data_IF_479186535103
#
_entry.id   IF_479186535103
#
_cell.length_a   1.000
_cell.length_b   1.000
_cell.length_c   1.000
_cell.angle_alpha   90.00
_cell.angle_beta   90.00
_cell.angle_gamma   90.00
#
_symmetry.space_group_name_H-M   'P 1'
#
loop_
_entity.id
_entity.type
_entity.pdbx_description
1 polymer ?
#
# COMPACT_ATOMS: atom_id res chain seq x y z
N UNK A 1 -18.85 7.94 27.79
CA UNK A 1 -17.32 7.10 27.93
C UNK A 1 -17.06 5.67 26.76
N UNK A 2 -17.22 5.68 25.61
CA UNK A 2 -17.96 4.48 24.91
C UNK A 2 -16.75 3.37 24.75
N UNK A 3 -17.23 2.18 25.14
CA UNK A 3 -16.31 1.43 25.00
C UNK A 3 -15.79 0.56 23.66
N UNK A 4 -16.23 1.65 22.36
CA UNK A 4 -15.84 1.03 20.96
C UNK A 4 -14.40 1.01 20.69
N UNK A 5 -13.68 2.13 21.67
CA UNK A 5 -11.90 1.86 21.22
C UNK A 5 -11.25 0.81 21.84
N UNK A 6 -11.57 0.04 21.82
CA UNK A 6 -10.79 -1.49 22.50
C UNK A 6 -10.95 -2.65 21.58
N UNK A 7 -11.63 -2.30 20.26
CA UNK A 7 -11.60 -3.07 19.12
C UNK A 7 -10.56 -3.12 18.31
N UNK A 8 -10.34 -2.01 18.32
CA UNK A 8 -8.88 -2.08 17.30
C UNK A 8 -7.64 -1.95 17.73
N UNK A 9 -6.26 -2.36 17.80
CA UNK A 9 -5.40 -2.46 17.54
C UNK A 9 -4.48 -1.04 17.07
N UNK A 10 -5.37 -0.70 16.35
CA UNK A 10 -4.58 0.40 15.25
C UNK A 10 -5.13 1.81 16.16
N UNK A 11 -3.73 2.97 16.37
CA UNK A 11 -3.92 4.04 16.35
C UNK A 11 -5.30 5.03 16.19
N UNK A 12 -5.84 5.75 17.58
CA UNK A 12 -7.29 6.46 17.06
C UNK A 12 -6.90 7.55 16.78
N UNK A 13 -7.59 8.35 15.76
CA UNK A 13 -6.88 9.10 14.68
C UNK A 13 -7.81 10.29 15.51
N UNK A 14 -8.42 10.47 16.38
CA UNK A 14 -8.67 11.63 17.13
C UNK A 14 -7.95 12.33 18.12
N UNK A 15 -7.39 10.80 18.64
CA UNK A 15 -6.59 11.35 20.12
C UNK A 15 -5.35 11.10 19.82
N UNK A 16 -4.80 10.36 18.77
CA UNK A 16 -3.59 9.79 18.07
C UNK A 16 -3.33 10.47 16.93
N UNK A 17 -3.93 11.97 16.52
CA UNK A 17 -3.65 12.14 14.88
C UNK A 17 -2.49 12.09 14.15
N UNK A 18 -1.35 12.27 14.84
CA UNK A 18 0.05 12.47 14.33
C UNK A 18 0.50 11.07 13.28
N UNK A 19 -0.32 9.94 13.85
CA UNK A 19 -0.13 8.85 13.21
C UNK A 19 -0.51 8.85 11.80
N UNK A 20 -1.44 9.67 11.43
CA UNK A 20 -2.15 9.62 10.49
C UNK A 20 -1.79 11.57 9.29
N UNK A 21 -1.26 12.60 10.09
CA UNK A 21 -1.06 13.50 9.49
C UNK A 21 -0.60 13.30 8.55
N UNK A 22 -0.81 13.94 7.20
CA UNK A 22 -0.15 13.97 6.30
C UNK A 22 -0.15 12.59 5.26
N UNK A 23 -0.41 11.86 6.03
CA UNK A 23 -0.44 10.30 5.24
C UNK A 23 -0.81 10.11 3.81
N UNK A 24 -1.94 10.74 3.40
CA UNK A 24 -2.27 10.69 2.36
C UNK A 24 -1.30 10.85 1.02
N UNK A 25 -0.70 12.26 1.56
CA UNK A 25 0.27 13.27 0.12
C UNK A 25 1.64 11.77 0.28
N UNK A 26 2.04 11.21 1.64
CA UNK A 26 3.01 10.94 1.86
C UNK A 26 3.29 9.38 0.95
N UNK A 27 1.76 8.74 1.22
CA UNK A 27 1.24 7.56 0.08
C UNK A 27 1.27 7.75 -1.19
N UNK A 28 0.48 8.81 -2.27
CA UNK A 28 1.04 9.31 -2.67
C UNK A 28 2.56 9.61 -4.03
N UNK A 29 3.10 10.40 -2.76
CA UNK A 29 4.79 10.51 -3.24
C UNK A 29 5.33 8.98 -3.06
N UNK A 30 4.94 8.25 -1.77
CA UNK A 30 5.48 6.72 -1.88
C UNK A 30 4.88 6.19 -2.95
N UNK A 31 3.91 5.96 -3.70
CA UNK A 31 3.16 5.22 -5.22
C UNK A 31 4.20 5.93 -6.07
N UNK A 32 4.50 7.35 -6.24
CA UNK A 32 5.42 7.44 -7.43
C UNK A 32 6.91 6.63 -7.45
N UNK A 33 7.26 6.90 -6.27
CA UNK A 33 8.03 6.42 -5.89
C UNK A 33 8.46 4.94 -6.10
N UNK A 34 7.47 4.14 -5.40
CA UNK A 34 7.34 2.53 -5.83
C UNK A 34 7.51 2.42 -7.39
N UNK A 35 6.18 2.90 -8.25
CA UNK A 35 6.09 2.89 -9.76
C UNK A 35 7.14 3.34 -10.49
N UNK A 36 7.71 4.35 -9.84
CA UNK A 36 9.34 4.39 -10.88
C UNK A 36 10.28 3.30 -10.48
N UNK A 37 10.42 2.61 -9.07
CA UNK A 37 11.40 1.32 -8.85
C UNK A 37 10.82 0.20 -9.93
N UNK A 38 9.27 -0.38 -9.75
CA UNK A 38 9.09 -1.19 -10.47
C UNK A 38 9.53 -0.83 -12.12
N UNK A 39 9.11 0.32 -12.40
CA UNK A 39 9.77 0.74 -13.65
C UNK A 39 11.01 -0.02 -14.35
N UNK A 40 11.82 0.86 -13.54
CA UNK A 40 13.30 0.27 -13.30
C UNK A 40 13.63 -1.17 -13.34
N UNK A 41 13.18 -2.06 -12.37
CA UNK A 41 13.07 -3.49 -12.43
C UNK A 41 12.77 -4.15 -13.84
N UNK A 42 11.26 -3.62 -13.98
CA UNK A 42 10.71 -3.99 -15.53
C UNK A 42 11.75 -3.81 -17.06
N UNK A 43 13.11 -2.75 -16.85
CA UNK A 43 13.91 -2.60 -18.27
C UNK A 43 15.02 -3.42 -17.47
N UNK A 44 15.43 -4.28 -16.46
CA UNK A 44 16.44 -4.61 -16.05
C UNK A 44 15.78 -6.26 -16.66
N UNK A 45 14.66 -6.58 -16.54
CA UNK A 45 13.98 -7.77 -17.18
C UNK A 45 13.78 -8.35 -18.82
N UNK A 46 13.69 -6.79 -18.93
CA UNK A 46 13.16 -6.33 -20.91
C UNK A 46 14.48 -7.00 -21.45
N UNK A 47 15.62 -7.39 -21.92
CA UNK A 47 16.45 -7.97 -22.15
C UNK A 47 16.21 -9.78 -22.26
N UNK A 48 15.99 -9.90 -20.96
CA UNK A 48 15.62 -11.36 -20.98
C UNK A 48 14.11 -11.46 -21.53
N UNK A 49 13.28 -11.01 -22.19
CA UNK A 49 12.48 -11.57 -22.97
C UNK A 49 12.91 -10.92 -24.01
N UNK A 50 14.02 -10.98 -24.45
CA UNK A 50 14.66 -10.04 -25.96
C UNK A 50 13.74 -9.11 -26.51
N UNK A 51 13.71 -8.36 -25.73
CA UNK A 51 12.49 -7.15 -25.47
C UNK A 51 11.01 -7.12 -26.26
N UNK A 52 10.72 -8.37 -26.25
CA UNK A 52 9.28 -8.67 -26.52
C UNK A 52 8.62 -8.10 -25.58
N UNK A 53 8.92 -7.80 -24.29
CA UNK A 53 8.14 -7.25 -23.20
C UNK A 53 7.86 -6.27 -23.27
N UNK A 54 7.84 -4.95 -23.97
CA UNK A 54 7.87 -3.93 -24.69
C UNK A 54 6.23 -3.76 -24.95
N UNK A 55 5.69 -4.54 -25.64
CA UNK A 55 4.44 -4.84 -26.21
C UNK A 55 3.71 -5.02 -25.26
N UNK A 56 3.98 -5.63 -24.12
CA UNK A 56 2.79 -5.84 -22.96
C UNK A 56 3.68 -5.25 -21.53
N UNK A 57 4.31 -4.21 -21.65
CA UNK A 57 4.80 -3.73 -20.83
C UNK A 57 3.78 -3.02 -19.70
N UNK A 58 2.98 -2.70 -19.48
CA UNK A 58 1.90 -2.87 -18.91
C UNK A 58 1.47 -3.38 -17.88
N UNK A 59 1.00 -4.91 -18.35
CA UNK A 59 1.14 -6.08 -17.83
C UNK A 59 2.74 -6.98 -17.38
N UNK A 60 3.06 -6.61 -17.82
CA UNK A 60 4.94 -6.78 -17.10
C UNK A 60 5.25 -6.07 -15.62
N UNK A 61 4.86 -4.70 -15.70
CA UNK A 61 4.75 -3.71 -14.67
C UNK A 61 3.57 -4.30 -13.33
N UNK A 62 2.47 -4.53 -13.70
CA UNK A 62 1.81 -5.83 -12.91
C UNK A 62 2.39 -6.92 -12.23
N UNK A 63 2.90 -7.33 -12.68
CA UNK A 63 3.64 -8.98 -12.21
C UNK A 63 4.49 -8.51 -11.58
N UNK A 64 5.35 -7.74 -11.94
CA UNK A 64 6.36 -7.18 -11.08
C UNK A 64 6.27 -6.29 -10.29
N UNK A 65 5.10 -5.92 -9.88
CA UNK A 65 4.94 -4.67 -9.19
C UNK A 65 4.10 -5.54 -8.01
N UNK A 66 3.10 -6.62 -8.02
CA UNK A 66 2.72 -7.82 -7.29
C UNK A 66 4.08 -8.43 -6.32
N UNK A 67 5.30 -8.92 -7.05
CA UNK A 67 6.40 -9.62 -6.49
C UNK A 67 6.81 -8.45 -5.35
N UNK A 68 7.12 -7.07 -6.24
CA UNK A 68 8.05 -6.01 -5.33
C UNK A 68 7.20 -5.69 -4.11
N UNK A 69 5.86 -5.52 -3.92
CA UNK A 69 4.83 -4.87 -2.74
C UNK A 69 4.99 -6.00 -2.05
N UNK A 70 4.57 -7.37 -2.62
CA UNK A 70 4.58 -8.52 -1.75
C UNK A 70 5.94 -8.85 -0.66
N UNK A 71 6.83 -8.82 -1.60
CA UNK A 71 8.17 -8.96 -0.61
C UNK A 71 9.12 -7.58 0.32
N UNK A 72 8.40 -6.41 -0.44
CA UNK A 72 8.76 -5.41 0.63
C UNK A 72 8.06 -5.16 1.69
N UNK A 73 6.53 -5.39 1.64
CA UNK A 73 5.47 -5.50 2.18
C UNK A 73 5.92 -6.86 3.50
N UNK A 74 5.96 -7.80 3.02
CA UNK A 74 6.27 -8.87 4.42
C UNK A 74 7.49 -9.10 4.49
N UNK A 75 8.31 -7.66 4.28
CA UNK A 75 9.62 -7.61 5.32
C UNK A 75 9.96 -6.86 5.93
N UNK A 76 9.33 -5.29 5.77
CA UNK A 76 9.22 -4.56 6.83
C UNK A 76 7.67 -3.59 6.86
N UNK A 77 6.54 -4.36 6.74
CA UNK A 77 4.97 -3.61 6.46
C UNK A 77 5.34 -2.33 5.54
N UNK A 78 6.30 -2.17 4.60
CA UNK A 78 6.18 -0.93 4.17
C UNK A 78 7.02 -1.45 3.12
N UNK A 79 6.43 -1.09 1.86
CA UNK A 79 7.67 -0.63 0.06
C UNK A 79 8.45 0.23 0.47
N UNK A 80 9.71 0.29 -0.46
CA UNK A 80 10.70 1.29 -0.22
C UNK A 80 10.04 2.52 -0.53
N UNK A 81 9.23 2.86 -1.25
CA UNK A 81 8.69 4.38 -1.28
C UNK A 81 8.08 4.58 -0.08
N UNK A 82 7.50 3.56 0.50
CA UNK A 82 6.57 4.19 1.76
C UNK A 82 7.58 4.25 3.09
N UNK A 83 8.94 3.37 3.17
CA UNK A 83 10.04 3.49 3.63
C UNK A 83 10.72 5.17 3.65
N UNK A 84 10.94 5.48 2.20
CA UNK A 84 11.32 6.87 2.56
C UNK A 84 10.40 7.98 2.99
N UNK A 85 9.17 7.39 2.43
CA UNK A 85 7.93 8.63 3.44
C UNK A 85 7.93 8.59 4.67
N UNK A 86 8.35 7.78 5.42
CA UNK A 86 8.57 7.05 6.86
C UNK A 86 6.70 6.86 7.07
N UNK A 87 6.40 5.97 5.97
CA UNK A 87 5.11 5.39 6.23
C UNK A 87 5.33 3.65 6.31
N UNK A 88 4.59 3.18 7.61
CA UNK A 88 4.50 1.56 7.65
C UNK A 88 2.85 1.44 7.97
N UNK A 89 2.20 0.23 7.38
CA UNK A 89 1.41 -0.13 7.34
C UNK A 89 0.99 -1.40 8.97
N UNK A 90 -0.32 -1.21 9.28
CA UNK A 90 -0.18 -2.01 10.60
C UNK A 90 -1.58 -2.44 10.24
N UNK A 91 -1.88 -4.10 11.11
CA UNK A 91 -3.20 -4.72 10.72
C UNK A 91 -4.09 -3.79 11.31
N UNK A 92 -5.18 -4.63 11.72
CA UNK A 92 -6.34 -4.66 12.55
C UNK A 92 -6.30 -4.42 14.19
N UNK A 93 -5.25 -5.52 14.88
CA UNK A 93 -4.35 -5.43 15.55
C UNK A 93 -3.29 -4.86 16.10
N UNK A 94 -2.84 -4.01 15.50
CA UNK A 94 -1.96 -2.91 15.48
C UNK A 94 -0.45 -3.62 15.21
N UNK A 95 -0.23 -5.24 14.70
CA UNK A 95 0.45 -5.31 14.44
C UNK A 95 1.41 -5.08 12.64
N UNK A 96 2.70 -5.51 12.60
CA UNK A 96 3.10 -5.16 11.08
C UNK A 96 2.44 -6.55 10.50
N UNK A 97 2.26 -6.23 8.69
CA UNK A 97 1.89 -7.20 7.86
C UNK A 97 2.69 -8.59 8.34
N UNK A 98 2.19 -9.82 8.12
CA UNK A 98 2.75 -10.85 7.88
C UNK A 98 2.99 -10.71 6.71
N UNK A 99 3.35 -12.51 5.69
CA UNK A 99 3.39 -12.57 4.67
C UNK A 99 2.08 -12.93 3.82
N UNK A 100 1.05 -12.89 4.64
CA UNK A 100 0.28 -13.65 4.06
C UNK A 100 -1.09 -12.31 3.70
N UNK A 101 -0.98 -11.24 4.51
CA UNK A 101 -1.68 -10.22 5.22
C UNK A 101 -1.23 -9.17 3.90
N UNK A 102 0.38 -9.19 3.79
CA UNK A 102 0.82 -8.42 2.47
C UNK A 102 0.52 -9.10 0.96
N UNK A 103 0.73 -10.28 1.17
CA UNK A 103 0.26 -11.28 -0.31
C UNK A 103 -1.62 -10.24 -0.52
N UNK A 104 -2.44 -10.32 0.49
CA UNK A 104 -3.89 -10.42 0.15
C UNK A 104 -3.98 -8.69 -0.02
N UNK A 105 -2.91 -7.58 0.91
CA UNK A 105 -3.50 -6.29 -0.12
C UNK A 105 -2.45 -6.28 -0.80
N UNK A 106 -1.67 -6.52 -1.52
CA UNK A 106 -0.90 -6.99 -3.09
C UNK A 106 -1.91 -6.95 -3.92
N UNK A 107 -2.96 -8.37 -3.77
CA UNK A 107 -3.85 -8.59 -4.67
C UNK A 107 -5.12 -7.75 -4.26
N UNK A 108 -5.14 -7.20 -3.28
CA UNK A 108 -6.48 -6.15 -4.00
C UNK A 108 -6.41 -4.88 -4.01
N UNK A 109 -4.86 -4.58 -3.97
CA UNK A 109 -4.93 -3.19 -4.57
C UNK A 109 -4.19 -3.79 -6.35
N UNK A 110 -3.87 -5.05 -6.50
CA UNK A 110 -3.64 -4.68 -7.86
C UNK A 110 -4.72 -5.21 -8.64
N UNK A 111 -6.05 -5.92 -8.71
CA UNK A 111 -7.09 -5.99 -8.41
C UNK A 111 -7.77 -4.47 -8.46
N UNK A 112 -7.67 -3.71 -8.13
CA UNK A 112 -8.08 -1.97 -7.76
C UNK A 112 -7.60 -1.53 -9.07
N UNK A 113 -6.06 -1.51 -8.84
CA UNK A 113 -5.35 -0.72 -10.22
C UNK A 113 -6.06 -1.14 -11.36
N UNK A 114 -6.37 -2.42 -11.89
CA UNK A 114 -6.28 -3.27 -13.08
C UNK A 114 -7.79 -2.57 -13.53
N UNK A 115 -8.80 -2.44 -12.12
CA UNK A 115 -10.18 -1.48 -12.79
C UNK A 115 -10.24 -0.12 -12.38
N UNK A 116 -10.14 0.14 -13.38
CA UNK A 116 -10.51 2.23 -12.87
C UNK A 116 -11.51 2.63 -12.12
N UNK A 117 -12.51 1.96 -12.37
CA UNK A 117 -13.66 2.70 -10.96
C UNK A 117 -13.02 2.31 -9.41
N UNK A 118 -12.61 1.07 -9.46
CA UNK A 118 -12.11 0.62 -7.82
C UNK A 118 -11.30 1.43 -7.70
N UNK A 119 -9.96 1.84 -8.04
CA UNK A 119 -9.05 2.73 -7.84
C UNK A 119 -9.87 4.18 -6.99
N UNK A 120 -10.77 4.29 -8.69
CA UNK A 120 -11.18 5.87 -8.32
C UNK A 120 -11.79 5.68 -6.71
N UNK A 121 -12.52 4.75 -6.11
CA UNK A 121 -13.11 4.73 -5.01
C UNK A 121 -11.96 4.35 -4.05
N UNK A 122 -11.42 3.57 -4.32
CA UNK A 122 -9.82 3.61 -3.36
C UNK A 122 -9.34 5.01 -2.96
N UNK A 123 -8.95 5.86 -3.60
CA UNK A 123 -8.86 7.52 -3.48
C UNK A 123 -9.70 8.02 -3.21
N UNK A 124 -11.39 7.65 -3.21
CA UNK A 124 -11.94 8.55 -2.57
C UNK A 124 -12.22 8.29 -0.96
N UNK A 125 -12.26 7.21 -0.84
CA UNK A 125 -12.06 6.26 0.56
C UNK A 125 -10.95 7.01 1.41
N UNK A 126 -9.92 6.95 1.00
CA UNK A 126 -8.48 7.63 1.13
C UNK A 126 -8.77 9.05 1.90
N UNK A 127 -9.49 10.09 0.99
CA UNK A 127 -10.09 11.74 1.36
C UNK A 127 -10.77 11.36 2.72
N UNK A 128 -11.78 10.51 2.72
CA UNK A 128 -13.25 10.89 3.68
C UNK A 128 -12.55 9.81 4.44
N UNK A 129 -11.94 8.93 4.93
CA UNK A 129 -12.04 7.74 5.93
C UNK A 129 -10.87 9.11 6.71
N UNK A 130 -11.14 8.56 8.59
CA UNK A 130 -10.77 9.68 9.19
C UNK A 130 -8.81 8.62 9.25
N UNK A 131 -8.82 7.63 8.54
CA UNK A 131 -7.70 6.81 8.48
C UNK A 131 -6.80 6.60 7.44
N UNK A 132 -6.96 7.14 6.88
CA UNK A 132 -6.68 7.16 5.06
C UNK A 132 -6.83 6.18 4.27
N UNK A 133 -7.65 5.06 4.93
CA UNK A 133 -7.82 3.79 4.17
C UNK A 133 -7.86 4.17 2.84
N UNK A 134 -7.32 2.59 2.30
CA UNK A 134 -8.09 2.81 0.33
C UNK A 134 -9.08 1.76 0.56
N UNK A 135 -9.97 1.27 -0.38
CA UNK A 135 -10.54 0.56 -0.58
C UNK A 135 -10.27 -1.05 0.11
N UNK A 136 -9.01 -1.68 -0.03
CA UNK A 136 -8.52 -2.92 0.27
C UNK A 136 -7.91 -2.54 1.68
N UNK A 137 -7.69 -1.52 2.12
CA UNK A 137 -7.18 -1.53 3.37
C UNK A 137 -8.80 -1.32 4.33
N UNK A 138 -9.50 -0.67 3.74
CA UNK A 138 -10.84 -0.94 4.67
C UNK A 138 -11.22 -1.92 4.66
N UNK A 139 -11.35 -3.11 4.01
CA UNK A 139 -12.01 -4.31 3.73
C UNK A 139 -11.08 -5.32 4.47
N UNK A 140 -9.63 -4.68 4.64
CA UNK A 140 -9.14 -5.61 5.25
C UNK A 140 -8.64 -5.52 7.01
N UNK A 141 -9.22 -3.82 7.39
CA UNK A 141 -9.63 -3.70 8.48
C UNK A 141 -7.86 -2.93 8.83
N UNK A 142 -6.92 -2.84 7.80
CA UNK A 142 -5.06 -2.55 7.87
C UNK A 142 -5.60 -0.80 7.54
N UNK A 143 -4.41 -0.37 8.43
CA UNK A 143 -4.19 1.43 8.16
C UNK A 143 -2.38 1.67 7.77
N UNK A 144 -2.11 2.65 6.95
CA UNK A 144 -1.04 3.14 7.00
C UNK A 144 -1.02 4.48 7.92
N UNK A 145 0.00 4.20 8.65
CA UNK A 145 0.52 4.98 9.55
C UNK A 145 2.27 5.67 9.39
N UNK A 146 1.82 6.85 10.09
CA UNK A 146 3.35 7.36 10.19
C UNK A 146 4.23 6.64 11.32
N UNK A 147 5.43 6.16 10.75
CA UNK A 147 6.22 5.42 11.49
C UNK A 147 6.45 5.56 13.02
N UNK A 148 6.35 5.09 13.82
CA UNK A 148 6.37 5.37 15.21
C UNK A 148 7.99 5.07 15.10
N UNK A 149 9.01 5.98 16.10
CA UNK A 149 9.90 6.47 16.19
C UNK A 149 10.04 5.38 17.51
#
# INVERSE_FOLDING_TARGET
MTTATMMSGLPDPHSQSQFYDGVLFKRAMAWVIDVVMIALLCLLVLPFTAFTGVFFFPFLMLIVGVFYRWFTLSGQSSTWGMRLMSIEFRDHAGQRFDSSTALFHTLGYTVSVAMAPLQLISVIMMVVTPRGQGLTDHLMGTAPINKPR
#
